data_IF_682867371399
#
_entry.id   IF_682867371399
#
_cell.length_a   1.000
_cell.length_b   1.000
_cell.length_c   1.000
_cell.angle_alpha   90.00
_cell.angle_beta   90.00
_cell.angle_gamma   90.00
#
_symmetry.space_group_name_H-M   'P 1'
#
loop_
_entity.id
_entity.type
_entity.pdbx_description
1 polymer ?
#
# COMPACT_ATOMS: atom_id res chain seq x y z
N UNK A 1 -0.04 -11.65 -11.75
CA UNK A 1 -0.05 -11.79 -10.85
C UNK A 1 0.84 -13.38 -10.60
N UNK A 2 1.12 -13.11 -9.53
CA UNK A 2 1.74 -14.39 -9.05
C UNK A 2 1.09 -15.42 -8.53
N UNK A 3 0.76 -16.82 -8.74
CA UNK A 3 -0.33 -17.66 -8.01
C UNK A 3 0.93 -18.39 -6.89
N UNK A 4 0.11 -18.42 -5.63
CA UNK A 4 0.86 -19.28 -4.65
C UNK A 4 -0.43 -20.43 -4.39
N UNK A 5 0.51 -21.89 -4.83
CA UNK A 5 -0.90 -23.13 -4.39
C UNK A 5 -0.62 -23.67 -3.04
N UNK A 6 -1.67 -23.86 -2.60
CA UNK A 6 -2.14 -23.93 -1.34
C UNK A 6 -3.00 -25.18 -0.96
N UNK A 7 -2.64 -26.19 -0.51
CA UNK A 7 -2.95 -27.37 -0.51
C UNK A 7 -3.54 -28.46 0.95
N UNK A 8 -5.04 -28.31 0.31
CA UNK A 8 -5.76 -28.08 2.21
C UNK A 8 -6.50 -29.73 1.84
N UNK A 9 -6.92 -29.92 3.23
CA UNK A 9 -7.97 -31.33 3.34
C UNK A 9 -9.30 -30.69 3.58
N UNK A 10 -10.10 -31.06 3.01
CA UNK A 10 -11.69 -30.71 2.59
C UNK A 10 -12.28 -30.71 4.82
N UNK A 11 -13.11 -29.85 5.05
CA UNK A 11 -13.32 -30.45 6.47
C UNK A 11 -15.26 -30.26 6.94
N UNK A 12 -15.67 -31.60 7.42
CA UNK A 12 -16.95 -31.76 7.65
C UNK A 12 -17.61 -31.14 8.52
N UNK A 13 -16.48 -31.02 9.88
CA UNK A 13 -16.78 -30.75 11.24
C UNK A 13 -16.63 -29.01 11.47
N UNK A 14 -17.28 -28.01 11.24
CA UNK A 14 -17.48 -26.67 11.98
C UNK A 14 -17.40 -25.94 13.00
N UNK A 15 -17.17 -26.65 13.82
CA UNK A 15 -17.37 -26.46 15.41
C UNK A 15 -16.75 -25.71 16.48
N UNK A 16 -16.89 -25.40 17.35
CA UNK A 16 -15.24 -24.66 17.95
C UNK A 16 -14.65 -26.10 19.12
N UNK A 17 -14.79 -26.90 18.97
CA UNK A 17 -13.97 -27.92 19.51
C UNK A 17 -12.77 -28.01 18.55
N UNK A 18 -13.46 -28.71 17.25
CA UNK A 18 -12.96 -29.34 16.36
C UNK A 18 -11.65 -27.61 15.87
N UNK A 19 -12.22 -26.88 15.69
CA UNK A 19 -11.21 -25.71 15.46
C UNK A 19 -10.16 -25.39 15.99
N UNK A 20 -9.95 -25.80 17.80
CA UNK A 20 -9.63 -25.08 18.75
C UNK A 20 -8.75 -26.59 18.48
N UNK A 21 -8.75 -28.00 17.99
CA UNK A 21 -8.04 -29.23 17.56
C UNK A 21 -7.28 -28.66 16.47
N UNK A 22 -7.62 -28.60 15.68
CA UNK A 22 -6.96 -27.77 14.32
C UNK A 22 -5.83 -27.29 14.45
N UNK A 23 -6.23 -25.43 15.30
CA UNK A 23 -5.09 -24.91 15.56
C UNK A 23 -4.26 -25.40 16.49
N UNK A 24 -4.58 -25.74 17.53
CA UNK A 24 -3.63 -26.91 18.28
C UNK A 24 -2.28 -27.60 17.75
N UNK A 25 -2.93 -28.28 16.31
CA UNK A 25 -2.04 -29.18 15.48
C UNK A 25 -1.43 -28.37 14.68
N UNK A 26 -1.43 -27.02 14.30
CA UNK A 26 -0.56 -26.21 13.46
C UNK A 26 -1.22 -26.00 12.17
N UNK A 27 -2.92 -26.37 12.13
CA UNK A 27 -3.54 -26.34 10.87
C UNK A 27 -4.44 -24.64 11.20
N UNK A 28 -4.50 -23.97 10.17
CA UNK A 28 -5.22 -22.89 10.16
C UNK A 28 -6.78 -23.13 9.18
N UNK A 29 -8.12 -23.40 9.66
CA UNK A 29 -8.96 -23.45 9.32
C UNK A 29 -9.18 -22.16 8.47
N UNK A 30 -9.57 -22.62 7.40
CA UNK A 30 -10.36 -21.72 6.11
C UNK A 30 -11.74 -21.73 5.55
N UNK A 31 -12.36 -21.19 5.14
CA UNK A 31 -13.43 -20.76 3.64
C UNK A 31 -13.13 -19.92 2.50
N UNK A 32 -13.80 -20.82 1.20
CA UNK A 32 -13.78 -20.85 0.27
C UNK A 32 -15.30 -20.47 0.31
N UNK A 33 -15.58 -18.98 -0.31
CA UNK A 33 -16.88 -18.34 -1.10
C UNK A 33 -16.58 -18.01 -2.18
N UNK A 34 -17.87 -17.88 -2.63
CA UNK A 34 -17.88 -17.24 -4.23
C UNK A 34 -18.74 -18.15 -5.36
N UNK A 35 -18.67 -19.13 -4.64
CA UNK A 35 -19.52 -20.76 -5.61
C UNK A 35 -20.42 -20.92 -5.16
N UNK A 36 -21.11 -22.26 -5.58
CA UNK A 36 -22.79 -22.33 -5.61
C UNK A 36 -22.42 -22.74 -3.66
N UNK A 37 -21.83 -23.77 -3.04
CA UNK A 37 -21.71 -23.52 -2.03
C UNK A 37 -20.46 -23.57 -1.08
N UNK A 38 -20.45 -22.58 0.12
CA UNK A 38 -18.98 -22.62 0.87
C UNK A 38 -18.66 -23.62 1.37
N UNK A 39 -16.88 -23.85 0.95
CA UNK A 39 -16.07 -24.46 1.04
C UNK A 39 -15.31 -24.18 2.35
N UNK A 40 -15.53 -25.56 3.16
CA UNK A 40 -14.43 -25.25 4.76
C UNK A 40 -13.62 -26.45 4.03
N UNK A 41 -12.35 -25.94 4.82
CA UNK A 41 -10.46 -26.47 4.53
C UNK A 41 -9.97 -26.43 5.69
N UNK A 42 -8.72 -27.32 5.90
CA UNK A 42 -7.49 -26.64 6.43
C UNK A 42 -6.56 -26.61 5.60
N UNK A 43 -5.93 -26.03 6.06
CA UNK A 43 -3.73 -25.95 5.68
C UNK A 43 -2.81 -26.04 6.30
N UNK A 44 -2.32 -25.91 6.13
CA UNK A 44 -0.63 -26.03 7.17
C UNK A 44 -0.03 -24.47 7.15
N UNK A 45 -0.03 -24.04 8.53
CA UNK A 45 -0.18 -22.41 9.00
C UNK A 45 1.35 -22.04 7.78
N UNK A 46 2.14 -22.97 7.59
CA UNK A 46 3.67 -22.89 7.03
C UNK A 46 2.96 -22.59 5.38
N UNK A 47 2.46 -22.82 4.61
CA UNK A 47 2.20 -22.50 3.85
C UNK A 47 1.31 -20.88 3.36
N UNK A 48 0.90 -20.71 4.33
CA UNK A 48 0.68 -19.03 4.16
C UNK A 48 1.55 -18.04 4.08
N UNK A 49 2.76 -18.61 4.50
CA UNK A 49 4.04 -17.68 5.31
C UNK A 49 4.57 -16.90 3.74
N UNK A 50 4.05 -17.09 2.66
CA UNK A 50 4.70 -16.22 1.29
C UNK A 50 3.38 -15.69 0.92
N UNK A 51 2.27 -16.03 1.19
CA UNK A 51 0.87 -15.30 0.94
C UNK A 51 0.98 -14.32 1.73
N UNK A 52 0.76 -14.05 3.31
CA UNK A 52 0.53 -13.75 4.44
C UNK A 52 1.45 -12.14 4.94
N UNK A 53 3.05 -12.49 4.48
CA UNK A 53 4.09 -11.83 5.21
C UNK A 53 4.99 -11.54 4.05
N UNK A 54 4.42 -11.74 2.85
CA UNK A 54 4.92 -10.79 1.91
C UNK A 54 4.18 -9.22 1.37
N UNK A 55 4.45 -8.46 1.00
CA UNK A 55 3.54 -7.02 1.22
C UNK A 55 2.73 -7.20 -0.77
N UNK A 56 3.04 -8.27 -1.46
CA UNK A 56 3.03 -8.59 -2.75
C UNK A 56 1.42 -9.05 -2.85
N UNK A 57 0.34 -8.41 -3.93
CA UNK A 57 -0.67 -9.20 -4.41
C UNK A 57 -0.49 -10.60 -4.86
N UNK A 58 -1.47 -11.34 -4.11
CA UNK A 58 -0.83 -12.81 -4.70
C UNK A 58 -2.45 -13.67 -5.00
N UNK A 59 -2.57 -14.23 -6.44
CA UNK A 59 -3.38 -15.42 -6.74
C UNK A 59 -3.26 -16.24 -5.65
N UNK A 60 -4.70 -17.37 -5.39
CA UNK A 60 -4.41 -18.65 -4.59
C UNK A 60 -4.51 -19.14 -5.50
N UNK A 61 -4.33 -20.32 -5.57
CA UNK A 61 -4.49 -22.01 -5.91
C UNK A 61 -5.02 -23.06 -5.02
N UNK A 62 -6.11 -23.20 -4.43
CA UNK A 62 -6.50 -23.78 -3.24
C UNK A 62 -6.50 -25.13 -4.14
N UNK A 63 -5.95 -26.22 -3.81
CA UNK A 63 -6.14 -27.61 -3.87
C UNK A 63 -6.53 -28.54 -2.98
N UNK A 64 -7.55 -28.93 -3.36
CA UNK A 64 -8.33 -29.91 -1.95
C UNK A 64 -8.06 -30.61 -2.26
N UNK A 65 -7.89 -31.91 -1.58
CA UNK A 65 -7.49 -33.54 -1.86
C UNK A 65 -9.45 -33.88 -2.30
N UNK A 66 -9.33 -34.26 -3.10
CA UNK A 66 -10.63 -35.08 -3.42
C UNK A 66 -11.95 -33.75 -4.39
N UNK A 67 -11.63 -32.66 -4.20
CA UNK A 67 -12.64 -31.40 -4.67
C UNK A 67 -12.14 -31.09 -6.22
N UNK A 68 -10.44 -31.02 -6.32
CA UNK A 68 -10.07 -30.14 -7.49
C UNK A 68 -9.34 -29.05 -6.93
N UNK A 69 -9.45 -28.25 -7.94
CA UNK A 69 -8.27 -26.53 -7.77
C UNK A 69 -9.07 -25.73 -7.68
N UNK A 70 -8.75 -24.95 -7.58
CA UNK A 70 -9.87 -23.58 -6.95
C UNK A 70 -8.75 -22.15 -7.23
N UNK A 71 -9.31 -21.40 -8.04
CA UNK A 71 -8.46 -19.78 -8.28
C UNK A 71 -9.03 -19.37 -7.09
N UNK A 72 -8.25 -18.84 -6.60
CA UNK A 72 -9.04 -17.90 -5.43
C UNK A 72 -8.32 -16.82 -4.92
N UNK A 73 -8.80 -15.87 -3.99
CA UNK A 73 -7.87 -14.33 -3.55
C UNK A 73 -8.22 -14.45 -1.79
N UNK A 74 -7.36 -14.10 -1.43
CA UNK A 74 -7.43 -13.53 0.11
C UNK A 74 -8.37 -12.39 0.45
N UNK A 75 -9.62 -12.57 1.21
CA UNK A 75 -10.25 -11.15 1.25
C UNK A 75 -10.22 -10.81 2.57
N UNK A 76 -9.71 -11.65 3.91
CA UNK A 76 -9.86 -11.82 5.27
C UNK A 76 -8.82 -12.58 5.93
N UNK A 77 -8.45 -12.11 6.88
CA UNK A 77 -7.23 -12.80 7.99
C UNK A 77 -7.35 -12.29 9.11
N UNK A 78 -7.40 -13.84 9.93
CA UNK A 78 -7.65 -13.16 11.31
C UNK A 78 -6.34 -13.80 11.96
N UNK A 79 -5.59 -12.56 12.91
CA UNK A 79 -4.56 -13.44 13.91
C UNK A 79 -4.89 -13.58 15.00
N UNK A 80 -3.92 -14.05 15.66
CA UNK A 80 -4.06 -14.08 17.07
C UNK A 80 -3.13 -12.41 18.32
N UNK A 81 -4.00 -11.87 18.90
CA UNK A 81 -3.77 -10.71 19.08
C UNK A 81 -2.11 -11.07 20.02
N UNK A 82 -2.04 -11.95 20.53
CA UNK A 82 -0.36 -12.18 21.30
C UNK A 82 0.47 -12.79 20.78
N UNK A 83 0.29 -13.58 19.82
CA UNK A 83 1.08 -14.68 19.21
C UNK A 83 1.60 -14.20 17.60
N UNK A 84 0.80 -13.63 17.14
CA UNK A 84 0.30 -13.74 15.71
C UNK A 84 0.27 -14.72 15.12
N UNK A 85 -0.09 -15.57 15.51
CA UNK A 85 -0.79 -17.05 14.68
C UNK A 85 -2.16 -16.55 14.09
N UNK A 86 -2.09 -17.35 12.55
CA UNK A 86 -3.09 -17.33 11.74
C UNK A 86 -4.46 -17.86 12.68
N UNK A 87 -5.32 -17.67 12.63
CA UNK A 87 -6.72 -17.86 13.33
C UNK A 87 -7.35 -18.66 12.49
N UNK A 88 -7.69 -17.98 11.05
CA UNK A 88 -8.62 -18.30 10.13
C UNK A 88 -8.30 -17.38 9.07
N UNK A 89 -8.56 -17.62 7.60
CA UNK A 89 -7.79 -16.84 6.46
C UNK A 89 -9.65 -17.03 5.68
N UNK A 90 -10.18 -16.24 5.13
CA UNK A 90 -10.98 -16.18 4.30
C UNK A 90 -10.69 -16.07 2.00
N UNK A 91 -10.93 -16.88 1.46
CA UNK A 91 -10.70 -17.07 0.31
C UNK A 91 -12.27 -16.67 -0.66
N UNK A 92 -12.51 -15.72 -1.58
CA UNK A 92 -13.25 -15.65 -2.50
C UNK A 92 -12.41 -16.52 -3.41
N UNK A 93 -13.54 -16.83 -4.27
CA UNK A 93 -13.38 -17.76 -5.88
C UNK A 93 -13.27 -16.86 -6.66
N UNK A 94 -12.26 -17.00 -7.61
CA UNK A 94 -12.14 -16.56 -8.78
C UNK A 94 -12.91 -16.93 -9.96
N UNK A 95 -13.56 -15.87 -10.81
CA UNK A 95 -14.07 -16.57 -12.08
C UNK A 95 -13.87 -15.45 -12.79
N UNK A 96 -14.18 -15.79 -13.90
CA UNK A 96 -13.61 -15.12 -15.12
C UNK A 96 -14.29 -13.80 -15.27
N UNK A 97 -16.11 -13.97 -15.09
CA UNK A 97 -17.10 -13.24 -15.61
C UNK A 97 -17.33 -12.35 -14.24
N UNK A 98 -16.66 -12.64 -12.99
CA UNK A 98 -17.07 -11.67 -11.83
C UNK A 98 -16.21 -10.94 -11.81
N UNK A 99 -16.26 -9.45 -11.33
CA UNK A 99 -15.13 -8.36 -11.12
C UNK A 99 -15.03 -8.95 -9.76
N UNK A 100 -13.41 -8.59 -8.93
CA UNK A 100 -13.43 -9.06 -7.29
C UNK A 100 -12.53 -8.06 -6.93
N UNK A 101 -12.86 -7.69 -5.82
CA UNK A 101 -12.12 -6.94 -4.91
C UNK A 101 -11.17 -6.89 -4.47
N UNK A 102 -9.83 -6.29 -4.24
CA UNK A 102 -8.52 -6.86 -4.23
C UNK A 102 -8.10 -6.01 -3.22
N UNK A 103 -7.02 -5.67 -2.80
CA UNK A 103 -6.49 -4.93 -1.77
C UNK A 103 -4.68 -4.58 -2.55
N UNK A 104 -4.34 -3.79 -3.20
CA UNK A 104 -3.35 -3.90 -4.35
C UNK A 104 -2.18 -3.30 -3.70
N UNK A 105 -0.77 -3.56 -3.54
CA UNK A 105 0.20 -2.83 -2.59
C UNK A 105 0.83 -1.52 -3.54
N UNK A 106 1.01 -0.40 -3.12
CA UNK A 106 1.38 0.62 -3.91
C UNK A 106 3.17 0.95 -3.46
N UNK A 107 3.80 0.68 -4.42
CA UNK A 107 5.57 1.03 -4.21
C UNK A 107 5.57 2.79 -4.78
N UNK A 108 6.55 3.17 -4.49
CA UNK A 108 7.77 4.28 -4.56
C UNK A 108 8.11 4.28 -5.15
N UNK A 109 8.62 5.22 -6.42
CA UNK A 109 9.78 5.04 -7.02
C UNK A 109 10.26 6.27 -7.31
N UNK A 110 11.42 6.66 -7.42
CA UNK A 110 12.37 8.13 -7.50
C UNK A 110 13.01 8.03 -5.89
N UNK A 111 13.34 9.54 -6.09
CA UNK A 111 13.48 10.20 -4.76
C UNK A 111 12.90 11.44 -5.49
N UNK A 112 12.15 11.73 -3.83
CA UNK A 112 11.63 13.28 -3.68
C UNK A 112 12.57 14.34 -3.54
N UNK A 113 12.54 15.24 -4.22
CA UNK A 113 13.72 16.81 -3.82
C UNK A 113 12.89 17.14 -2.86
N UNK A 114 11.53 17.08 -2.42
CA UNK A 114 10.80 17.57 -0.91
C UNK A 114 11.64 16.67 0.28
N UNK A 115 11.99 15.68 -0.24
CA UNK A 115 12.59 14.85 1.05
C UNK A 115 14.15 15.00 0.99
N UNK A 116 14.68 15.37 0.47
CA UNK A 116 16.50 15.88 0.36
C UNK A 116 16.32 17.38 0.58
N UNK A 117 15.30 18.38 0.60
CA UNK A 117 15.49 19.31 1.15
C UNK A 117 14.76 19.32 2.75
N UNK A 118 15.10 18.15 3.33
CA UNK A 118 14.67 18.00 4.75
C UNK A 118 12.80 18.04 5.01
N UNK A 119 12.34 17.75 4.04
CA UNK A 119 10.68 17.63 4.03
C UNK A 119 10.46 15.80 4.88
N UNK A 120 9.46 15.46 5.79
CA UNK A 120 9.07 13.72 5.85
C UNK A 120 8.38 13.59 5.18
N UNK A 121 8.71 12.13 4.29
CA UNK A 121 7.99 11.94 3.56
C UNK A 121 6.72 10.91 4.73
N UNK A 122 5.08 10.97 4.10
CA UNK A 122 4.21 10.45 4.97
C UNK A 122 3.48 9.44 4.17
N UNK A 123 3.74 8.45 3.78
CA UNK A 123 2.85 7.16 2.99
C UNK A 123 1.67 6.79 4.14
N UNK A 124 0.42 7.72 3.62
CA UNK A 124 -0.90 7.87 3.66
C UNK A 124 -1.52 6.08 3.53
N UNK A 125 -1.55 5.47 2.67
CA UNK A 125 -2.17 4.41 1.47
C UNK A 125 -0.94 3.66 1.16
N UNK A 126 -1.01 2.49 1.87
CA UNK A 126 0.25 1.52 1.32
C UNK A 126 -0.18 0.58 0.50
N UNK A 127 -2.01 0.53 0.85
CA UNK A 127 -2.22 -0.60 -0.18
C UNK A 127 -3.84 0.29 -0.95
N UNK A 128 -4.49 -0.03 -1.95
CA UNK A 128 -5.14 0.43 -2.36
C UNK A 128 -6.71 -0.31 -3.22
N UNK A 129 -7.64 -0.36 -2.35
CA UNK A 129 -8.88 -1.26 -2.72
C UNK A 129 -9.34 -0.92 -3.76
N UNK A 130 -9.13 -1.84 -4.96
CA UNK A 130 -9.59 -2.06 -6.44
C UNK A 130 -10.46 -2.72 -6.71
N UNK A 131 -11.25 -2.75 -7.40
CA UNK A 131 -12.44 -3.83 -8.33
C UNK A 131 -12.07 -3.69 -9.66
N UNK A 132 -11.47 -5.32 -10.45
CA UNK A 132 -11.56 -5.29 -11.49
C UNK A 132 -11.97 -7.08 -11.77
N UNK A 133 -11.90 -6.87 -13.23
CA UNK A 133 -11.87 -8.60 -13.48
C UNK A 133 -10.79 -9.44 -13.40
N UNK A 134 -10.25 -10.42 -12.63
CA UNK A 134 -9.47 -11.16 -12.44
C UNK A 134 -7.86 -11.22 -13.44
N UNK A 135 -8.28 -11.38 -14.65
CA UNK A 135 -7.47 -11.16 -15.62
C UNK A 135 -6.95 -9.65 -15.77
N UNK A 136 -7.43 -8.40 -14.98
CA UNK A 136 -6.58 -7.07 -15.49
C UNK A 136 -6.38 -6.51 -14.37
N UNK A 137 -6.57 -7.24 -13.03
CA UNK A 137 -5.38 -6.96 -11.85
C UNK A 137 -4.39 -6.77 -11.75
N UNK A 138 -3.75 -5.63 -11.71
CA UNK A 138 -2.21 -5.56 -11.34
C UNK A 138 -1.38 -5.58 -10.13
N UNK A 139 -0.32 -5.92 -10.32
CA UNK A 139 0.31 -6.69 -9.09
C UNK A 139 0.82 -5.52 -8.22
N UNK A 140 0.66 -4.52 -8.83
CA UNK A 140 1.25 -3.44 -7.62
C UNK A 140 1.45 -2.04 -8.79
N UNK A 141 1.10 -1.34 -7.83
CA UNK A 141 0.94 0.55 -8.24
C UNK A 141 2.58 1.30 -7.98
N UNK A 142 2.50 1.13 -9.31
CA UNK A 142 4.07 2.52 -9.43
C UNK A 142 3.66 4.00 -9.02
N UNK A 143 4.01 4.80 -7.75
CA UNK A 143 4.15 5.67 -7.49
C UNK A 143 5.49 6.44 -7.96
N UNK A 144 5.62 7.58 -9.01
CA UNK A 144 7.07 8.22 -9.06
C UNK A 144 6.80 9.44 -8.46
N UNK A 145 7.86 9.60 -7.21
CA UNK A 145 7.80 10.41 -6.26
C UNK A 145 9.27 11.60 -6.72
N UNK A 146 9.37 11.21 -7.96
CA UNK A 146 10.67 12.40 -8.40
C UNK A 146 10.46 13.64 -8.66
N UNK A 147 8.88 14.13 -8.67
CA UNK A 147 8.79 15.37 -8.78
C UNK A 147 8.10 16.23 -7.61
N UNK A 148 7.73 15.43 -6.60
CA UNK A 148 7.40 15.79 -4.76
C UNK A 148 7.86 16.81 -3.86
N UNK A 149 7.31 17.83 -4.44
CA UNK A 149 8.61 18.99 -3.42
C UNK A 149 7.71 18.96 -1.97
N UNK A 150 8.05 19.97 -1.13
CA UNK A 150 7.84 20.07 0.26
C UNK A 150 6.26 20.84 0.39
N UNK A 151 5.45 19.91 1.28
CA UNK A 151 3.88 20.46 0.73
C UNK A 151 3.04 19.74 -0.55
N UNK A 152 3.76 19.25 -1.43
CA UNK A 152 3.22 18.45 -2.23
C UNK A 152 2.01 16.80 -1.65
N UNK A 153 1.08 16.30 -2.62
CA UNK A 153 0.83 15.24 -2.85
C UNK A 153 0.23 14.42 -4.10
N UNK A 154 0.47 13.27 -3.85
CA UNK A 154 -0.41 12.63 -4.67
C UNK A 154 -1.48 11.89 -4.47
N UNK A 155 -2.82 12.01 -5.03
CA UNK A 155 -3.71 11.50 -4.54
C UNK A 155 -4.60 10.74 -5.87
N UNK A 156 -5.72 9.76 -5.72
CA UNK A 156 -6.09 7.92 -5.91
C UNK A 156 -6.23 8.87 -7.44
N UNK A 157 -6.57 10.28 -7.70
CA UNK A 157 -7.11 10.50 -8.99
C UNK A 157 -6.18 10.55 -9.73
N UNK A 158 -4.58 10.14 -9.67
CA UNK A 158 -3.36 10.36 -10.62
C UNK A 158 -3.11 9.03 -10.73
N UNK A 159 -3.57 7.72 -10.26
CA UNK A 159 -3.57 6.57 -10.61
C UNK A 159 -4.92 6.12 -11.73
N UNK A 160 -6.06 6.43 -11.32
CA UNK A 160 -6.83 6.63 -12.06
C UNK A 160 -6.50 5.70 -14.07
N UNK A 161 -7.50 4.07 -13.89
CA UNK A 161 -6.87 3.41 -15.28
C UNK A 161 -8.09 3.21 -15.33
N UNK A 162 -8.39 3.10 -17.07
CA UNK A 162 -9.65 2.57 -17.46
C UNK A 162 -9.59 0.88 -16.97
N UNK A 163 -8.53 -0.10 -17.23
CA UNK A 163 -8.88 -1.21 -16.72
C UNK A 163 -9.49 -1.81 -15.66
N UNK A 164 -9.83 -0.89 -14.48
CA UNK A 164 -10.00 -0.80 -12.85
C UNK A 164 -10.92 0.06 -11.79
N UNK A 165 -11.48 0.15 -11.41
CA UNK A 165 -12.08 0.85 -10.50
C UNK A 165 -11.57 0.79 -8.44
N UNK A 166 -10.92 1.91 -8.67
CA UNK A 166 -10.52 2.56 -7.17
C UNK A 166 -11.67 2.59 -6.61
N UNK A 167 -11.79 1.97 -5.10
CA UNK A 167 -13.27 1.80 -4.72
C UNK A 167 -12.84 3.19 -3.39
N UNK A 168 -11.93 3.82 -3.23
CA UNK A 168 -11.13 5.15 -2.35
C UNK A 168 -11.44 6.51 -3.21
N UNK A 169 -12.27 7.13 -2.35
CA UNK A 169 -12.33 8.65 -2.85
C UNK A 169 -10.74 8.93 -4.05
N UNK A 170 -11.64 9.65 -4.67
CA UNK A 170 -10.64 10.39 -5.77
C UNK A 170 -9.31 11.78 -4.95
N UNK A 171 -10.01 12.39 -3.90
CA UNK A 171 -9.34 13.05 -2.59
C UNK A 171 -8.82 12.32 -2.43
N UNK A 172 -8.25 11.05 -1.71
CA UNK A 172 -7.60 10.42 -1.06
C UNK A 172 -5.94 10.39 -1.24
N UNK A 173 -5.42 11.11 -0.36
CA UNK A 173 -4.32 11.30 -0.18
C UNK A 173 -3.07 9.95 -0.61
N UNK A 174 -2.17 9.26 -1.32
CA UNK A 174 -1.91 8.34 -1.31
C UNK A 174 -0.26 8.51 -0.76
N UNK A 175 -0.06 9.71 -0.86
CA UNK A 175 2.09 10.05 -0.43
C UNK A 175 1.39 11.32 -0.45
N UNK A 176 2.47 11.67 0.70
CA UNK A 176 2.24 13.82 1.13
C UNK A 176 3.77 13.52 1.61
N UNK A 177 4.69 14.73 1.01
CA UNK A 177 5.39 15.72 1.98
C UNK A 177 5.41 16.39 2.88
N UNK A 178 5.59 16.46 4.31
CA UNK A 178 5.43 17.43 4.93
C UNK A 178 6.64 18.24 5.14
N UNK A 179 6.57 19.30 5.30
CA UNK A 179 7.73 20.45 5.74
C UNK A 179 7.88 19.42 7.48
N UNK A 180 9.67 19.68 7.40
CA UNK A 180 9.65 19.66 9.12
C UNK A 180 10.17 20.39 9.50
N UNK A 181 10.04 20.38 11.29
CA UNK A 181 10.42 21.58 12.07
C UNK A 181 11.23 22.63 12.02
N UNK A 182 12.82 21.65 11.37
CA UNK A 182 13.94 22.22 10.90
C UNK A 182 13.86 23.01 9.63
N UNK A 183 13.25 22.16 8.19
CA UNK A 183 13.39 22.73 7.33
C UNK A 183 12.73 24.18 7.29
N UNK A 184 12.05 24.89 7.84
CA UNK A 184 11.30 25.86 7.95
C UNK A 184 12.68 27.11 8.40
N UNK A 185 13.73 26.52 9.26
CA UNK A 185 14.72 27.22 9.40
C UNK A 185 15.28 27.58 8.26
N UNK A 186 15.54 27.01 7.52
CA UNK A 186 16.72 27.02 6.42
C UNK A 186 16.35 27.79 5.24
N UNK A 187 14.58 27.72 4.79
CA UNK A 187 14.49 28.68 4.09
C UNK A 187 14.25 30.16 4.24
N UNK A 188 14.58 30.54 5.76
CA UNK A 188 14.14 31.81 5.75
C UNK A 188 15.93 32.35 5.81
N UNK A 189 16.56 31.50 6.33
CA UNK A 189 17.98 31.98 6.04
C UNK A 189 18.80 32.12 4.42
N UNK A 190 18.21 31.88 3.79
CA UNK A 190 18.67 32.02 2.40
C UNK A 190 18.08 33.23 1.88
N UNK A 191 16.59 33.52 2.18
CA UNK A 191 15.74 34.57 1.87
C UNK A 191 16.65 35.99 2.43
N UNK A 192 17.21 36.04 3.73
CA UNK A 192 17.61 36.79 4.35
C UNK A 192 18.87 36.87 4.00
N UNK A 193 19.75 35.94 3.36
CA UNK A 193 21.42 36.53 2.57
C UNK A 193 21.05 37.63 1.25
N UNK A 194 19.70 37.02 0.63
CA UNK A 194 20.06 37.91 -0.63
C UNK A 194 19.06 39.14 -0.77
N UNK A 195 18.62 39.57 0.73
CA UNK A 195 17.94 40.70 0.76
C UNK A 195 18.98 41.70 1.95
N UNK A 196 20.19 41.02 2.48
CA UNK A 196 21.61 41.92 3.02
C UNK A 196 22.30 42.17 1.54
N UNK A 197 22.38 41.65 0.66
CA UNK A 197 23.13 41.76 -0.09
C UNK A 197 22.94 43.37 -1.14
N UNK A 198 21.42 43.57 -1.38
CA UNK A 198 21.26 44.27 -2.09
C UNK A 198 20.62 45.35 -1.28
N UNK A 199 20.94 45.97 -0.14
CA UNK A 199 20.89 46.97 0.65
C UNK A 199 22.46 47.49 0.68
N UNK A 200 23.51 46.96 1.19
CA UNK A 200 24.30 47.24 0.98
C UNK A 200 25.14 48.13 -0.43
N UNK A 201 24.33 47.57 -1.20
CA UNK A 201 25.17 47.97 -2.52
C UNK A 201 24.79 49.11 -3.11
N UNK A 202 23.42 49.58 -2.47
CA UNK A 202 22.57 50.89 -2.58
C UNK A 202 23.12 52.35 -1.59
N UNK A 203 23.70 51.99 -1.06
CA UNK A 203 24.49 52.52 0.01
C UNK A 203 26.05 53.40 -0.04
N UNK A 204 26.50 52.57 -0.96
CA UNK A 204 27.25 53.08 -1.32
C UNK A 204 27.80 54.15 -2.14
N UNK A 205 26.76 54.18 -3.02
CA UNK A 205 26.53 54.80 -4.41
C UNK A 205 26.17 56.41 -4.20
N UNK A 206 25.95 56.87 -2.83
CA UNK A 206 24.97 57.97 -2.68
C UNK A 206 26.37 58.98 -1.67
N UNK A 207 27.66 58.50 -1.23
CA UNK A 207 28.23 59.32 -0.11
C UNK A 207 29.25 60.50 -1.59
N UNK A 208 29.39 59.76 -2.47
CA UNK A 208 30.03 60.15 -3.76
C UNK A 208 30.04 61.12 -4.65
N UNK A 209 28.82 61.94 -4.35
CA UNK A 209 28.28 62.79 -5.30
C UNK A 209 27.90 64.03 -4.46
N UNK A 210 28.40 64.53 -3.10
CA UNK A 210 28.35 65.66 -2.34
C UNK A 210 29.82 66.29 -2.51
N UNK A 211 30.66 65.60 -2.57
CA UNK A 211 32.28 66.74 -2.45
C UNK A 211 32.97 67.03 -3.94
N UNK A 212 32.12 67.93 -4.34
CA UNK A 212 32.83 67.92 -5.35
C UNK A 212 32.11 69.37 -5.88
N UNK A 213 31.82 70.38 -5.19
CA UNK A 213 30.79 71.69 -5.53
C UNK A 213 31.28 72.67 -4.17
N UNK A 214 32.73 73.12 -3.75
CA UNK A 214 33.20 74.46 -3.39
C UNK A 214 34.37 74.80 -3.99
#
# INVERSE_FOLDING_TARGET
MKSITIKGSERESVGKKATKALRNAGKVPCVLYGGEKPLHFSADELSFKELVYTPNAHTVVIDLEGDGKFDAVMQDIQFHPVTDKILHVDFYQLFKDKEVTMNIPVHLEGNSPGVRNGGRLLFRKRKLAIKALPDKLPDFFNVDISKLKIGGNIDVSTLLSEDFTILHPDNTVVVQVKAARTAILVEDEEDAEEGEAAETAAAEGEETAAESKE
#
